data_IF_991051495640
#
_entry.id   IF_991051495640
#
_cell.length_a   1.000
_cell.length_b   1.000
_cell.length_c   1.000
_cell.angle_alpha   90.00
_cell.angle_beta   90.00
_cell.angle_gamma   90.00
#
_symmetry.space_group_name_H-M   'P 1'
#
loop_
_entity.id
_entity.type
_entity.pdbx_description
1 polymer ?
#
# COMPACT_ATOMS: atom_id res chain seq x y z
N UNK A 1 7.55 -12.43 5.90
CA UNK A 1 7.68 -13.45 4.28
C UNK A 1 8.30 -14.96 4.75
N UNK A 2 8.24 -16.27 4.29
CA UNK A 2 8.61 -17.24 4.55
C UNK A 2 9.48 -17.65 3.48
N UNK A 3 10.67 -18.57 2.81
CA UNK A 3 11.31 -18.40 2.02
C UNK A 3 11.02 -19.38 0.87
N UNK A 4 9.61 -20.18 1.06
CA UNK A 4 8.80 -20.86 0.26
C UNK A 4 7.70 -19.68 -0.15
N UNK A 5 6.96 -18.72 0.71
CA UNK A 5 6.34 -17.93 0.14
C UNK A 5 7.09 -16.96 -1.39
N UNK A 6 8.47 -16.73 -0.41
CA UNK A 6 9.04 -15.64 -1.76
C UNK A 6 8.84 -16.43 -3.84
N UNK A 7 9.36 -17.77 -2.76
CA UNK A 7 9.40 -18.70 -4.41
C UNK A 7 8.39 -18.76 -4.95
N UNK A 8 7.54 -18.92 -3.99
CA UNK A 8 6.12 -19.19 -5.11
C UNK A 8 5.35 -18.08 -5.32
N UNK A 9 6.02 -16.89 -4.41
CA UNK A 9 5.72 -15.35 -5.43
C UNK A 9 6.45 -15.22 -7.06
N UNK A 10 7.74 -15.41 -6.62
CA UNK A 10 8.66 -15.39 -8.48
C UNK A 10 7.96 -16.56 -8.99
N UNK A 11 7.50 -17.45 -8.91
CA UNK A 11 6.76 -18.76 -9.20
C UNK A 11 5.47 -18.20 -10.45
N UNK A 12 4.50 -17.07 -9.94
CA UNK A 12 3.55 -16.47 -10.29
C UNK A 12 3.94 -15.56 -11.20
N UNK A 13 5.06 -14.50 -10.45
CA UNK A 13 5.58 -13.80 -11.41
C UNK A 13 6.39 -14.00 -13.05
N UNK A 14 7.24 -15.02 -12.94
CA UNK A 14 7.30 -15.98 -14.27
C UNK A 14 6.69 -15.97 -14.94
N UNK A 15 5.37 -16.62 -14.26
CA UNK A 15 3.98 -16.87 -15.28
C UNK A 15 3.32 -16.18 -15.82
N UNK A 16 3.30 -14.72 -14.90
CA UNK A 16 2.54 -13.81 -15.68
C UNK A 16 2.97 -13.36 -16.57
N UNK A 17 4.85 -13.44 -16.52
CA UNK A 17 5.58 -12.60 -17.50
C UNK A 17 6.06 -13.36 -19.15
N UNK A 18 5.45 -15.00 -18.87
CA UNK A 18 5.91 -15.49 -19.95
C UNK A 18 4.37 -15.82 -20.37
N UNK A 19 2.72 -15.17 -19.74
CA UNK A 19 1.84 -15.78 -20.11
C UNK A 19 1.34 -17.41 -19.78
N UNK A 20 2.19 -17.86 -19.18
CA UNK A 20 1.79 -19.19 -18.97
C UNK A 20 0.50 -19.34 -17.63
N UNK A 21 0.54 -18.27 -16.63
CA UNK A 21 -0.15 -18.54 -15.66
C UNK A 21 -1.01 -16.87 -15.90
N UNK A 22 -2.42 -16.73 -16.13
CA UNK A 22 -3.01 -15.59 -16.55
C UNK A 22 -4.29 -15.35 -15.32
N UNK A 23 -4.78 -14.90 -16.01
CA UNK A 23 -6.35 -14.27 -14.27
C UNK A 23 -7.02 -15.61 -14.85
N UNK A 24 -7.64 -16.47 -13.68
CA UNK A 24 -8.14 -17.17 -12.73
C UNK A 24 -7.60 -18.64 -13.59
N UNK A 25 -6.24 -18.63 -14.30
CA UNK A 25 -5.55 -19.35 -14.30
C UNK A 25 -5.62 -20.47 -12.75
N UNK A 26 -5.47 -22.13 -13.57
CA UNK A 26 -5.39 -22.89 -12.05
C UNK A 26 -3.54 -23.16 -11.90
N UNK A 27 -3.72 -22.82 -10.45
CA UNK A 27 -2.56 -23.14 -10.01
C UNK A 27 -1.54 -24.43 -10.10
N UNK A 28 -0.46 -25.00 -9.53
CA UNK A 28 -0.19 -26.62 -9.98
C UNK A 28 -0.81 -27.20 -8.54
N UNK A 29 -1.06 -28.46 -8.23
CA UNK A 29 -1.61 -29.05 -7.06
C UNK A 29 -0.43 -28.42 -5.90
N UNK A 30 -1.22 -28.48 -4.49
CA UNK A 30 -0.07 -28.76 -3.57
C UNK A 30 1.26 -29.71 -3.65
N UNK A 31 0.99 -30.60 -4.45
CA UNK A 31 1.58 -31.90 -4.20
C UNK A 31 2.94 -31.21 -5.21
N UNK A 32 2.65 -30.87 -6.48
CA UNK A 32 3.08 -30.64 -7.60
C UNK A 32 3.75 -29.23 -6.88
N UNK A 33 3.58 -28.16 -6.02
CA UNK A 33 4.63 -27.36 -5.39
C UNK A 33 5.18 -27.62 -4.65
N UNK A 34 5.24 -28.73 -4.02
CA UNK A 34 5.56 -29.24 -2.80
C UNK A 34 7.26 -30.06 -3.79
N UNK A 35 7.05 -30.36 -4.53
CA UNK A 35 8.22 -30.98 -5.76
C UNK A 35 8.62 -29.78 -6.64
N UNK A 36 8.18 -29.09 -6.92
CA UNK A 36 9.14 -27.50 -7.35
C UNK A 36 9.43 -26.77 -6.98
N UNK A 37 9.13 -26.67 -5.51
CA UNK A 37 9.91 -25.76 -4.43
C UNK A 37 10.55 -26.40 -3.66
N UNK A 38 10.71 -28.02 -3.69
CA UNK A 38 11.44 -28.48 -2.83
C UNK A 38 11.44 -28.57 -1.29
N UNK A 39 10.05 -28.29 -1.04
CA UNK A 39 9.76 -27.61 0.43
C UNK A 39 8.77 -28.66 0.89
N UNK A 40 8.74 -28.71 2.13
CA UNK A 40 7.40 -29.69 3.37
C UNK A 40 6.46 -29.02 2.98
N UNK A 41 5.04 -30.26 3.07
CA UNK A 41 3.68 -29.66 2.76
C UNK A 41 3.15 -28.88 3.36
N UNK A 42 3.74 -28.30 4.62
CA UNK A 42 2.94 -27.62 5.42
C UNK A 42 3.14 -26.12 5.19
N UNK A 43 4.58 -25.77 4.67
CA UNK A 43 5.25 -24.69 4.49
C UNK A 43 4.51 -24.22 3.15
N UNK A 44 4.48 -24.98 2.47
CA UNK A 44 3.30 -24.39 0.88
C UNK A 44 2.19 -24.58 1.15
N UNK A 45 1.48 -25.03 1.55
CA UNK A 45 0.53 -24.76 2.47
C UNK A 45 -0.07 -23.42 3.25
N UNK A 46 0.97 -22.95 4.11
CA UNK A 46 1.16 -21.57 4.77
C UNK A 46 1.31 -20.43 3.37
N UNK A 47 2.22 -20.95 2.99
CA UNK A 47 2.51 -20.04 1.40
C UNK A 47 1.08 -19.52 1.01
N UNK A 48 0.02 -20.82 0.42
CA UNK A 48 -0.90 -20.84 -0.54
C UNK A 48 -1.88 -19.71 0.24
N UNK A 49 -1.73 -20.34 2.12
CA UNK A 49 -2.83 -19.56 3.01
C UNK A 49 -2.47 -18.32 2.89
N UNK A 50 -0.90 -17.54 2.88
CA UNK A 50 -0.73 -16.16 2.98
C UNK A 50 -1.11 -15.80 1.46
N UNK A 51 -1.08 -15.85 0.21
CA UNK A 51 -1.40 -15.71 -0.92
C UNK A 51 -2.81 -15.95 -1.02
N UNK A 52 -3.81 -16.46 0.13
CA UNK A 52 -4.95 -16.38 -0.07
C UNK A 52 -5.55 -15.21 0.58
N UNK A 53 -4.76 -14.97 1.70
CA UNK A 53 -5.14 -13.67 2.99
C UNK A 53 -4.80 -12.89 1.77
N UNK A 54 -4.09 -12.17 1.18
CA UNK A 54 -3.34 -11.26 0.36
C UNK A 54 -4.43 -11.15 -0.99
N UNK A 55 -5.62 -12.23 -1.02
CA UNK A 55 -6.51 -11.97 -2.23
C UNK A 55 -5.52 -12.55 -3.56
N UNK A 56 -4.44 -13.33 -3.55
CA UNK A 56 -3.70 -13.50 -5.16
C UNK A 56 -3.97 -14.88 -5.37
N UNK A 57 -4.41 -15.35 -4.48
CA UNK A 57 -4.96 -16.97 -5.09
C UNK A 57 -6.66 -17.47 -4.20
N UNK A 58 -7.23 -17.46 -5.08
CA UNK A 58 -8.49 -17.98 -4.54
C UNK A 58 -8.46 -19.92 -4.65
N UNK A 59 -9.02 -20.68 -3.87
CA UNK A 59 -9.19 -22.19 -3.32
C UNK A 59 -10.63 -22.30 -3.53
N UNK A 60 -10.91 -23.60 -4.69
CA UNK A 60 -11.92 -24.14 -4.24
C UNK A 60 -11.91 -25.61 -3.95
N UNK A 61 -12.45 -26.00 -2.76
CA UNK A 61 -12.70 -27.19 -2.51
C UNK A 61 -12.87 -28.35 -3.36
N UNK A 62 -12.55 -29.03 -3.80
CA UNK A 62 -12.51 -30.22 -4.71
C UNK A 62 -11.66 -29.87 -6.29
N UNK A 63 -11.44 -28.38 -6.34
CA UNK A 63 -11.33 -27.61 -8.00
C UNK A 63 -10.02 -27.36 -7.77
N UNK A 64 -9.87 -26.74 -7.00
CA UNK A 64 -8.04 -26.59 -6.92
C UNK A 64 -7.84 -24.77 -6.43
N UNK A 65 -6.36 -24.44 -6.66
CA UNK A 65 -6.28 -23.29 -6.12
C UNK A 65 -6.17 -21.98 -7.70
N UNK A 66 -6.83 -21.29 -7.79
CA UNK A 66 -6.36 -20.41 -8.95
C UNK A 66 -6.03 -19.20 -9.00
N UNK A 67 -5.52 -18.26 -9.52
CA UNK A 67 -5.09 -17.26 -9.56
C UNK A 67 -6.37 -16.20 -9.57
N UNK A 68 -6.51 -14.90 -8.67
CA UNK A 68 -7.14 -14.19 -8.84
C UNK A 68 -7.37 -13.08 -9.66
N UNK A 69 -8.04 -12.48 -10.48
CA UNK A 69 -7.88 -11.17 -11.53
C UNK A 69 -7.33 -10.44 -10.37
N UNK A 70 -6.81 -10.20 -9.63
CA UNK A 70 -6.25 -9.34 -8.45
C UNK A 70 -4.64 -9.84 -8.63
N UNK A 71 -4.22 -10.83 -9.31
CA UNK A 71 -2.96 -10.86 -9.63
C UNK A 71 -2.55 -10.22 -11.08
N UNK A 72 -3.49 -10.08 -11.84
CA UNK A 72 -3.50 -9.47 -12.98
C UNK A 72 -4.68 -8.04 -13.01
N UNK A 73 -5.21 -7.44 -11.88
CA UNK A 73 -5.66 -5.79 -11.93
C UNK A 73 -4.29 -5.39 -12.11
N UNK A 74 -3.54 -5.36 -13.48
CA UNK A 74 -3.03 -4.12 -13.89
C UNK A 74 -4.28 -2.84 -13.06
N UNK A 75 -4.00 -2.25 -12.03
CA UNK A 75 -4.44 -0.75 -11.61
C UNK A 75 -4.75 0.27 -12.89
N UNK A 76 -5.66 0.41 -13.50
CA UNK A 76 -5.92 0.91 -14.57
C UNK A 76 -5.31 2.40 -14.01
N UNK A 77 -3.73 2.37 -15.04
CA UNK A 77 -3.08 3.78 -14.44
C UNK A 77 -4.22 4.93 -14.44
N UNK A 78 -3.90 5.49 -13.01
CA UNK A 78 -4.61 7.11 -13.34
C UNK A 78 -4.73 7.68 -14.65
N UNK A 79 -5.78 8.34 -14.90
CA UNK A 79 -5.17 9.06 -16.50
C UNK A 79 -4.51 9.90 -16.62
N UNK A 80 -3.64 10.03 -17.87
CA UNK A 80 -2.64 10.89 -17.94
C UNK A 80 -2.45 12.02 -17.59
N UNK A 81 -3.83 12.53 -17.39
CA UNK A 81 -4.14 13.88 -17.63
C UNK A 81 -4.70 13.97 -15.97
N UNK A 82 -4.28 13.57 -15.03
CA UNK A 82 -5.12 13.77 -13.85
C UNK A 82 -4.47 14.52 -13.09
N UNK A 83 -5.18 15.65 -12.68
CA UNK A 83 -4.72 17.10 -12.21
C UNK A 83 -4.28 17.24 -10.87
N UNK A 84 -3.81 17.46 -9.96
CA UNK A 84 -2.80 17.53 -8.42
C UNK A 84 -3.72 18.23 -7.51
N UNK A 85 -5.04 19.01 -8.46
CA UNK A 85 -5.90 19.22 -7.22
C UNK A 85 -7.21 17.86 -7.16
N UNK A 86 -7.38 16.89 -8.36
CA UNK A 86 -7.94 15.56 -8.29
C UNK A 86 -7.59 14.52 -7.23
N UNK A 87 -6.15 14.48 -7.56
CA UNK A 87 -5.07 13.49 -6.41
C UNK A 87 -5.77 14.40 -4.75
N UNK A 88 -5.70 15.59 -4.60
CA UNK A 88 -5.87 15.73 -3.35
C UNK A 88 -7.52 15.60 -2.76
N UNK A 89 -8.19 15.74 -3.57
CA UNK A 89 -9.52 15.73 -3.71
C UNK A 89 -10.12 13.89 -3.13
N UNK A 90 -9.42 13.60 -3.88
CA UNK A 90 -9.48 11.88 -3.35
C UNK A 90 -8.80 11.45 -2.11
N UNK A 91 -7.04 11.88 -1.85
CA UNK A 91 -6.69 11.84 -1.00
C UNK A 91 -7.59 12.11 0.58
N UNK A 92 -8.46 13.67 0.28
CA UNK A 92 -9.00 14.46 1.30
C UNK A 92 -10.01 13.31 1.63
N UNK A 93 -10.74 12.54 0.65
CA UNK A 93 -12.05 11.88 0.93
C UNK A 93 -11.60 10.33 1.18
N UNK A 94 -10.56 10.30 1.10
CA UNK A 94 -10.60 8.32 1.53
C UNK A 94 -9.30 8.73 3.02
N UNK A 95 -8.07 9.22 2.70
CA UNK A 95 -7.16 8.98 3.80
C UNK A 95 -7.60 9.10 5.20
N UNK A 96 -8.28 10.02 5.35
CA UNK A 96 -8.52 10.07 6.97
C UNK A 96 -9.67 8.92 7.51
N UNK A 97 -10.45 8.37 6.35
CA UNK A 97 -10.93 7.19 7.15
C UNK A 97 -10.31 5.88 6.84
N UNK A 98 -9.65 5.68 6.02
CA UNK A 98 -8.68 4.71 5.96
C UNK A 98 -7.85 5.17 7.26
N UNK A 99 -7.34 5.67 7.48
CA UNK A 99 -6.71 5.95 8.94
C UNK A 99 -7.48 6.01 10.61
N UNK A 100 -9.22 6.20 10.16
CA UNK A 100 -9.92 5.87 11.23
C UNK A 100 -10.11 4.69 11.64
N UNK A 101 -10.19 4.05 10.45
CA UNK A 101 -10.61 1.76 10.35
C UNK A 101 -9.13 1.95 10.65
N UNK A 102 -7.94 1.69 10.31
CA UNK A 102 -6.11 1.53 10.84
C UNK A 102 -6.45 1.55 12.10
N UNK A 103 -6.85 2.37 12.66
CA UNK A 103 -6.41 2.58 14.69
C UNK A 103 -7.34 1.74 15.24
N UNK A 104 -8.25 1.18 14.07
CA UNK A 104 -9.22 0.03 15.10
C UNK A 104 -9.07 -1.34 14.79
N UNK A 105 -8.12 -1.83 13.67
CA UNK A 105 -8.12 -2.80 13.35
C UNK A 105 -6.86 -3.20 12.95
N UNK A 106 -5.72 -2.19 12.92
CA UNK A 106 -4.46 -2.24 12.72
C UNK A 106 -3.81 -3.72 13.79
N UNK A 107 -2.62 -4.43 13.58
CA UNK A 107 -2.40 -5.44 14.19
C UNK A 107 -0.38 -4.88 14.67
N UNK A 108 0.08 -5.33 15.56
CA UNK A 108 1.18 -4.50 16.10
C UNK A 108 1.94 -4.24 15.17
N UNK A 109 1.79 -5.70 14.30
CA UNK A 109 3.06 -5.69 13.17
C UNK A 109 2.67 -5.00 12.20
N UNK A 110 1.81 -3.99 11.65
CA UNK A 110 1.14 -2.89 10.89
C UNK A 110 1.70 -2.30 11.60
N UNK A 111 1.06 -1.52 13.20
CA UNK A 111 2.11 -0.39 14.00
C UNK A 111 3.46 -0.37 13.66
N UNK A 112 4.07 -1.16 13.99
CA UNK A 112 5.55 -1.21 13.76
C UNK A 112 6.22 -1.23 12.31
N UNK A 113 5.32 -1.40 11.25
CA UNK A 113 5.57 -1.20 10.14
C UNK A 113 5.16 0.28 9.54
N UNK A 114 4.69 0.52 10.13
CA UNK A 114 3.92 2.03 9.91
C UNK A 114 5.12 3.18 10.82
N UNK A 115 5.57 2.41 11.78
CA UNK A 115 6.10 3.23 12.40
C UNK A 115 7.57 3.34 12.06
N UNK A 116 8.06 1.94 11.39
CA UNK A 116 9.65 1.82 10.22
C UNK A 116 9.12 3.00 9.03
N UNK A 117 8.27 3.20 8.45
CA UNK A 117 7.71 4.43 7.73
C UNK A 117 7.76 5.59 8.00
N UNK A 118 7.42 6.19 9.07
CA UNK A 118 7.43 7.17 9.64
C UNK A 118 9.40 7.72 9.88
N UNK A 119 10.12 6.65 10.46
CA UNK A 119 11.35 6.81 10.95
C UNK A 119 12.35 6.92 9.35
N UNK A 120 11.97 6.44 8.34
CA UNK A 120 12.60 6.54 6.86
C UNK A 120 12.34 8.14 6.84
N UNK A 121 11.47 8.39 7.13
CA UNK A 121 10.56 10.01 6.53
C UNK A 121 11.65 10.92 7.02
N UNK A 122 11.84 10.88 8.50
CA UNK A 122 12.84 11.56 9.30
C UNK A 122 14.24 11.20 8.93
N UNK A 123 14.70 10.24 8.31
CA UNK A 123 16.10 9.78 7.71
C UNK A 123 16.33 10.40 6.17
N UNK A 124 15.33 11.13 5.41
CA UNK A 124 15.49 11.43 4.36
C UNK A 124 16.62 12.61 4.51
N UNK A 125 17.60 12.49 3.42
CA UNK A 125 18.29 13.43 3.14
C UNK A 125 17.70 14.75 2.08
N UNK A 126 17.09 13.81 1.20
CA UNK A 126 16.90 14.59 0.03
C UNK A 126 15.55 14.32 -0.27
N UNK A 127 15.09 15.41 -1.10
CA UNK A 127 13.34 15.55 -1.91
C UNK A 127 12.77 14.08 -2.01
N UNK A 128 13.36 13.28 -3.07
CA UNK A 128 12.82 12.43 -3.57
C UNK A 128 13.31 10.89 -2.65
N UNK A 129 13.95 10.82 -1.43
CA UNK A 129 13.90 10.11 -0.11
C UNK A 129 12.52 10.70 0.52
N UNK A 130 12.33 11.70 1.02
CA UNK A 130 11.33 12.32 1.74
C UNK A 130 9.73 11.50 1.08
N UNK A 131 9.52 12.37 -0.77
CA UNK A 131 7.90 11.54 -1.30
C UNK A 131 8.11 10.10 -1.38
N UNK A 132 9.24 9.69 -1.35
CA UNK A 132 9.24 8.16 -1.29
C UNK A 132 8.61 7.66 0.06
N UNK A 133 9.27 7.70 1.44
CA UNK A 133 8.67 7.83 2.73
C UNK A 133 7.58 8.14 2.92
N UNK A 134 7.09 9.30 2.52
CA UNK A 134 5.68 9.67 2.54
C UNK A 134 4.78 9.14 2.26
N UNK A 135 4.91 8.61 0.40
CA UNK A 135 4.00 8.24 0.19
C UNK A 135 3.86 6.43 0.85
N UNK A 136 5.14 5.40 1.24
CA UNK A 136 5.42 4.61 2.38
C UNK A 136 4.61 4.23 3.13
N UNK A 137 4.34 5.71 3.88
CA UNK A 137 3.57 5.69 5.36
C UNK A 137 2.39 5.74 4.90
N UNK A 138 2.07 6.78 4.33
CA UNK A 138 0.33 6.96 3.69
C UNK A 138 0.03 5.10 3.15
N UNK A 139 0.74 4.41 2.32
CA UNK A 139 0.24 3.26 1.96
C UNK A 139 0.71 1.85 3.46
N UNK A 140 1.61 2.38 4.08
CA UNK A 140 1.43 1.59 5.64
C UNK A 140 0.31 1.81 6.43
N UNK A 141 -0.11 2.47 6.32
CA UNK A 141 -1.61 2.92 6.96
C UNK A 141 -3.35 2.47 6.25
N UNK A 142 -2.49 2.54 5.12
CA UNK A 142 -4.11 1.99 4.36
C UNK A 142 -3.57 0.22 4.46
N UNK A 143 -2.65 -0.55 3.92
CA UNK A 143 -2.85 -1.65 4.36
C UNK A 143 -3.26 -2.01 5.96
N UNK A 144 -2.66 -1.63 6.52
CA UNK A 144 -3.33 -1.80 8.09
C UNK A 144 -5.21 -1.76 8.21
N UNK A 145 -5.51 -0.80 7.49
CA UNK A 145 -6.89 -1.02 7.73
C UNK A 145 -7.33 -2.02 6.86
N UNK A 146 -6.58 -3.28 6.68
CA UNK A 146 -7.36 -5.06 6.37
C UNK A 146 -8.47 -4.70 5.71
N UNK A 147 -8.44 -3.81 4.22
CA UNK A 147 -9.28 -3.83 3.21
C UNK A 147 -9.17 -4.07 2.35
N UNK A 148 -9.30 -4.72 1.28
CA UNK A 148 -8.86 -4.97 -0.01
C UNK A 148 -8.83 -4.32 -0.58
N UNK A 149 -10.50 -3.59 -0.88
CA UNK A 149 -11.19 -2.63 -1.66
C UNK A 149 -10.51 -1.27 -1.76
N UNK A 150 -10.42 -1.05 0.07
CA UNK A 150 -9.92 0.49 -0.04
C UNK A 150 -8.40 0.38 -0.35
N UNK A 151 -7.70 -0.85 -0.11
CA UNK A 151 -6.42 -1.07 -0.37
C UNK A 151 -6.10 -0.89 -2.14
N UNK A 152 -7.03 -1.10 -2.88
CA UNK A 152 -7.02 -1.09 -4.49
C UNK A 152 -7.32 0.31 -5.14
N UNK A 153 -8.51 0.91 -4.54
CA UNK A 153 -8.68 2.58 -4.76
C UNK A 153 -7.26 3.26 -3.84
N UNK A 154 -6.64 3.07 -3.19
CA UNK A 154 -5.50 3.71 -1.96
C UNK A 154 -4.50 3.58 -3.63
N UNK A 155 -4.06 2.08 -4.12
CA UNK A 155 -3.01 2.04 -4.85
C UNK A 155 -3.09 3.02 -6.52
N UNK A 156 -4.48 2.91 -7.01
CA UNK A 156 -5.35 3.33 -8.09
C UNK A 156 -4.67 5.09 -7.95
N UNK A 157 -4.79 5.81 -6.63
CA UNK A 157 -4.43 6.79 -6.18
C UNK A 157 -3.16 7.33 -6.54
N UNK A 158 -2.41 6.01 -5.61
CA UNK A 158 -0.97 6.21 -5.95
C UNK A 158 -0.14 6.20 -6.68
N UNK A 159 -0.15 5.60 -8.16
CA UNK A 159 0.15 5.78 -8.89
C UNK A 159 -0.32 7.51 -9.77
N UNK A 160 -1.33 8.01 -9.31
CA UNK A 160 -1.38 9.12 -10.20
C UNK A 160 0.04 9.99 -9.57
N UNK A 161 0.26 9.58 -7.93
CA UNK A 161 1.14 10.66 -7.60
C UNK A 161 2.35 10.27 -7.99
N UNK A 162 2.60 9.40 -8.98
CA UNK A 162 4.04 9.11 -9.73
C UNK A 162 3.98 10.08 -10.90
N UNK A 163 2.45 10.50 -11.24
CA UNK A 163 2.48 11.57 -12.81
C UNK A 163 3.65 12.53 -12.58
N UNK A 164 4.37 13.38 -13.48
CA UNK A 164 5.52 13.89 -13.65
C UNK A 164 5.02 15.44 -13.41
N UNK A 165 3.93 15.64 -13.36
CA UNK A 165 3.34 17.18 -12.95
C UNK A 165 2.86 17.19 -11.45
N UNK A 166 2.90 15.71 -10.75
CA UNK A 166 2.87 15.83 -9.35
C UNK A 166 3.93 16.20 -8.80
N UNK A 167 4.46 15.30 -9.22
CA UNK A 167 6.50 15.14 -8.77
C UNK A 167 6.63 17.09 -9.13
N UNK A 168 6.52 17.56 -10.36
CA UNK A 168 7.13 18.90 -10.49
C UNK A 168 6.38 19.80 -9.69
N UNK A 169 4.94 19.94 -9.23
CA UNK A 169 4.61 20.89 -8.32
C UNK A 169 4.86 20.79 -6.72
N UNK A 170 5.51 19.23 -6.24
CA UNK A 170 6.07 19.08 -5.25
C UNK A 170 7.01 19.90 -4.65
N UNK A 171 8.10 19.81 -5.95
CA UNK A 171 9.32 19.67 -5.75
C UNK A 171 9.55 21.55 -5.36
N UNK A 172 8.86 22.15 -6.20
CA UNK A 172 8.56 23.67 -6.29
C UNK A 172 7.98 24.17 -5.20
N UNK A 173 7.24 23.11 -4.23
CA UNK A 173 6.59 23.89 -2.80
C UNK A 173 7.38 23.32 -1.67
N UNK A 174 8.33 22.43 -1.83
CA UNK A 174 9.34 21.84 -1.06
C UNK A 174 10.47 22.22 -0.45
N UNK A 175 10.38 23.03 1.13
CA UNK A 175 11.43 23.18 1.43
C UNK A 175 11.90 22.47 2.83
N UNK A 176 13.34 22.52 3.76
CA UNK A 176 13.41 21.23 4.98
C UNK A 176 12.66 21.98 5.67
N UNK A 177 12.00 22.80 5.96
CA UNK A 177 11.08 23.43 6.91
C UNK A 177 9.72 23.16 6.70
N UNK A 178 9.33 22.52 5.35
CA UNK A 178 7.91 22.35 5.25
C UNK A 178 8.07 20.75 5.29
N UNK A 179 9.05 19.76 5.13
CA UNK A 179 8.93 18.61 5.73
C UNK A 179 9.21 18.21 6.73
N UNK A 180 9.74 19.14 7.43
CA UNK A 180 9.60 18.48 9.09
C UNK A 180 8.32 19.17 9.24
N UNK A 181 7.90 19.84 8.85
CA UNK A 181 6.21 20.17 9.82
C UNK A 181 5.30 19.41 9.15
N UNK A 182 5.49 18.60 7.89
CA UNK A 182 4.51 17.19 7.52
C UNK A 182 5.27 16.05 8.05
N UNK A 183 6.48 15.90 8.77
CA UNK A 183 7.12 14.52 9.33
C UNK A 183 6.19 14.94 11.04
N UNK A 184 6.39 15.55 11.54
CA UNK A 184 5.59 16.72 13.11
C UNK A 184 4.07 16.08 12.76
N UNK A 185 3.23 16.60 11.15
CA UNK A 185 1.94 15.92 11.31
C UNK A 185 1.58 14.33 11.08
N UNK A 186 2.75 13.99 11.12
CA UNK A 186 2.60 12.55 10.57
C UNK A 186 2.95 11.74 11.60
N UNK A 187 4.13 12.32 12.50
CA UNK A 187 4.12 11.42 13.86
C UNK A 187 3.05 11.89 14.97
N UNK A 188 2.16 12.45 14.82
CA UNK A 188 1.03 12.92 15.37
C UNK A 188 -0.30 11.90 14.80
N UNK A 189 -0.48 11.63 13.81
CA UNK A 189 -1.06 10.35 13.35
C UNK A 189 -0.83 9.35 13.67
N UNK A 190 0.49 9.12 13.55
CA UNK A 190 1.08 7.45 13.87
C UNK A 190 0.96 7.13 15.13
N UNK A 191 0.98 8.52 16.16
CA UNK A 191 0.81 8.49 18.02
C UNK A 191 -1.03 8.13 17.98
N UNK A 192 -1.78 8.39 17.45
CA UNK A 192 -3.22 8.00 17.45
C UNK A 192 -3.06 6.55 17.40
N UNK A 193 -2.66 6.06 16.08
CA UNK A 193 -2.59 4.94 15.39
C UNK A 193 -2.64 3.98 16.69
N UNK A 194 -1.36 4.44 17.25
CA UNK A 194 -0.55 3.77 18.51
C UNK A 194 -1.56 3.62 19.52
N UNK A 195 -2.32 4.60 19.86
CA UNK A 195 -2.95 4.71 21.07
C UNK A 195 -4.36 4.53 20.51
N UNK A 196 -4.50 3.68 19.68
CA UNK A 196 -6.28 3.42 19.03
C UNK A 196 -7.12 4.09 18.99
N UNK A 197 -6.79 5.25 18.70
CA UNK A 197 -7.65 6.34 18.89
C UNK A 197 -7.98 6.70 17.24
N UNK A 198 -9.07 6.38 17.07
CA UNK A 198 -9.94 6.34 15.74
C UNK A 198 -10.49 7.98 15.17
N UNK A 199 -10.44 8.46 16.38
CA UNK A 199 -11.64 9.96 16.37
C UNK A 199 -10.14 10.91 15.37
N UNK A 200 -8.92 10.77 16.64
CA UNK A 200 -7.47 11.40 16.65
C UNK A 200 -7.01 10.90 15.20
N UNK A 201 -7.04 9.76 15.04
CA UNK A 201 -6.32 9.43 13.80
C UNK A 201 -7.14 9.68 12.47
N UNK A 202 -7.97 9.95 12.43
CA UNK A 202 -8.99 10.43 10.83
C UNK A 202 -8.80 12.31 10.97
N UNK A 203 -8.91 12.47 11.88
CA UNK A 203 -8.63 14.14 12.21
C UNK A 203 -7.30 14.67 11.78
N UNK A 204 -5.94 14.14 12.22
CA UNK A 204 -5.11 14.50 12.35
C UNK A 204 -4.45 13.95 10.96
N UNK A 205 -5.00 13.03 10.11
CA UNK A 205 -5.24 12.84 8.90
C UNK A 205 -5.67 13.86 7.70
N UNK A 206 -6.94 14.22 7.99
CA UNK A 206 -7.63 15.34 7.30
C UNK A 206 -6.91 16.73 7.60
N UNK A 207 -6.19 17.12 8.85
CA UNK A 207 -5.35 18.56 9.01
C UNK A 207 -4.20 18.40 8.19
N UNK A 208 -3.48 17.07 8.31
CA UNK A 208 -1.99 17.35 7.36
C UNK A 208 -2.53 17.17 5.62
N UNK A 209 -3.79 16.43 5.21
CA UNK A 209 -3.60 16.71 4.22
C UNK A 209 -4.43 17.79 3.60
N UNK A 210 -5.09 18.49 4.42
CA UNK A 210 -6.03 19.90 4.08
C UNK A 210 -4.62 20.53 4.05
N UNK A 211 -3.48 20.62 5.04
CA UNK A 211 -2.05 21.82 5.02
C UNK A 211 -1.28 21.23 3.59
N UNK A 212 -1.40 20.35 3.13
CA UNK A 212 -0.80 19.51 1.80
C UNK A 212 -1.02 20.23 0.63
N UNK A 213 -2.43 20.32 0.64
CA UNK A 213 -3.47 21.16 -0.34
C UNK A 213 -3.52 22.51 -0.54
N UNK A 214 -3.47 23.26 0.62
CA UNK A 214 -3.74 24.65 0.78
C UNK A 214 -1.87 24.70 -0.26
N UNK A 215 -1.06 24.09 0.65
CA UNK A 215 0.03 24.22 0.63
C UNK A 215 0.56 24.02 -1.18
N UNK A 216 0.03 23.34 -1.68
CA UNK A 216 0.74 22.68 -3.37
C UNK A 216 -0.21 23.30 -4.02
N UNK A 217 -1.87 23.76 -3.85
CA UNK A 217 -2.46 24.63 -4.56
C UNK A 217 -2.43 26.14 -4.33
N UNK A 218 -1.82 26.35 -3.47
CA UNK A 218 -1.38 27.91 -3.53
C UNK A 218 -2.64 28.52 -2.72
N UNK A 219 -3.25 28.12 -1.69
CA UNK A 219 -4.34 28.76 -1.10
C UNK A 219 -4.44 29.18 0.54
N UNK A 220 -2.72 29.36 0.39
CA UNK A 220 -2.43 30.32 1.75
C UNK A 220 -2.96 31.59 1.57
#
# INVERSE_FOLDING_TARGET
MTTVEHALRALLDEGAADGSLGPGAKLPTERDLVQRLSAPRSAVRRALDSLERDGLVIRHVGRGTFLTDIAAQHVEPAPADTSPAEIMQVRQLLEPQVATLAARVATQADLDRIAAALGAGAAAGDFEGFERADAGLHRAIAVAAHNGLLMNMFDVMNTARSLPVWGSLKRRTSTPELRSCYHDEHTLIVEALRDRDPVSAGEHMRRHLQHVADTLLGRD
#
